data_IF_008437812944
#
_entry.id   IF_008437812944
#
_cell.length_a   1.000
_cell.length_b   1.000
_cell.length_c   1.000
_cell.angle_alpha   90.00
_cell.angle_beta   90.00
_cell.angle_gamma   90.00
#
_symmetry.space_group_name_H-M   'P 1'
#
loop_
_entity.id
_entity.type
_entity.pdbx_description
1 polymer ?
#
# COMPACT_ATOMS: atom_id res chain seq x y z
N UNK A 1 -22.19 -68.50 -4.25
CA UNK A 1 -22.13 -67.75 -2.80
C UNK A 1 -20.58 -68.17 -2.49
N UNK A 2 -19.87 -67.39 -2.75
CA UNK A 2 -18.11 -67.41 -2.30
C UNK A 2 -18.40 -66.71 -0.75
N UNK A 3 -17.87 -67.44 0.90
CA UNK A 3 -18.14 -67.48 1.90
C UNK A 3 -16.80 -67.32 2.43
N UNK A 4 -16.31 -66.02 2.91
CA UNK A 4 -15.26 -65.79 3.39
C UNK A 4 -14.86 -65.71 4.48
N UNK A 5 -14.32 -67.05 5.06
CA UNK A 5 -13.30 -67.23 6.42
C UNK A 5 -12.21 -66.54 6.55
N UNK A 6 -12.31 -65.65 7.65
CA UNK A 6 -11.03 -64.78 8.05
C UNK A 6 -11.05 -65.73 9.25
N UNK A 7 -9.74 -66.18 9.90
CA UNK A 7 -9.19 -66.74 11.15
C UNK A 7 -8.51 -65.71 11.92
N UNK A 8 -8.76 -66.03 13.50
CA UNK A 8 -8.74 -65.15 14.47
C UNK A 8 -6.93 -64.38 14.26
N UNK A 9 -5.99 -64.88 13.44
CA UNK A 9 -4.63 -64.26 13.20
C UNK A 9 -4.77 -63.37 12.32
N UNK A 10 -5.87 -63.09 11.36
CA UNK A 10 -5.61 -62.49 9.75
C UNK A 10 -6.53 -61.60 10.58
N UNK A 11 -7.52 -61.49 11.33
CA UNK A 11 -8.20 -60.70 11.79
C UNK A 11 -7.41 -59.31 12.94
N UNK A 12 -6.61 -60.48 13.67
CA UNK A 12 -5.74 -59.51 14.64
C UNK A 12 -4.29 -58.54 13.79
N UNK A 13 -3.97 -59.11 12.17
CA UNK A 13 -3.47 -58.81 11.65
C UNK A 13 -3.75 -57.66 10.93
N UNK A 14 -4.81 -57.39 10.85
CA UNK A 14 -5.63 -56.49 9.83
C UNK A 14 -5.93 -55.67 10.75
N UNK A 15 -6.58 -55.91 12.42
CA UNK A 15 -6.54 -54.88 12.79
C UNK A 15 -5.33 -53.81 13.59
N UNK A 16 -4.14 -54.57 13.28
CA UNK A 16 -2.71 -54.21 13.66
C UNK A 16 -2.71 -53.21 12.84
N UNK A 17 -3.03 -53.73 11.25
CA UNK A 17 -2.89 -52.88 9.99
C UNK A 17 -3.39 -51.48 10.02
N UNK A 18 -4.60 -51.43 10.35
CA UNK A 18 -5.43 -50.89 10.53
C UNK A 18 -4.97 -49.35 11.91
N UNK A 19 -4.81 -49.57 12.97
CA UNK A 19 -4.62 -49.08 14.06
C UNK A 19 -3.14 -48.26 13.70
N UNK A 20 -1.85 -49.19 12.84
CA UNK A 20 -0.76 -48.56 12.42
C UNK A 20 -1.01 -47.40 11.46
N UNK A 21 -2.26 -47.75 10.28
CA UNK A 21 -2.11 -46.74 9.40
C UNK A 21 -2.94 -45.46 10.62
N UNK A 22 -4.21 -45.73 11.39
CA UNK A 22 -4.57 -44.84 11.84
C UNK A 22 -3.70 -43.77 12.91
N UNK A 23 -2.76 -44.50 13.06
CA UNK A 23 -1.53 -43.96 14.31
C UNK A 23 -0.68 -42.68 12.88
N UNK A 24 -0.38 -43.15 11.93
CA UNK A 24 0.40 -42.27 10.83
C UNK A 24 -0.59 -41.55 10.69
N UNK A 25 -1.73 -41.56 10.60
CA UNK A 25 -2.90 -40.20 10.07
C UNK A 25 -2.67 -39.67 10.90
N UNK A 26 -2.61 -39.74 12.09
CA UNK A 26 -2.88 -39.39 13.52
C UNK A 26 -1.82 -38.16 13.67
N UNK A 27 -0.46 -38.82 13.50
CA UNK A 27 0.64 -38.09 13.67
C UNK A 27 0.61 -37.16 12.69
N UNK A 28 0.45 -37.49 11.38
CA UNK A 28 0.37 -36.15 10.24
C UNK A 28 -0.24 -35.38 10.26
N UNK A 29 -1.66 -35.62 11.05
CA UNK A 29 -2.51 -34.25 11.57
C UNK A 29 -1.97 -33.48 12.68
N UNK A 30 -1.42 -34.45 13.28
CA UNK A 30 -0.53 -33.44 14.71
C UNK A 30 0.47 -33.01 14.10
N UNK A 31 1.22 -33.57 12.82
CA UNK A 31 2.45 -32.67 12.37
C UNK A 31 1.77 -31.53 11.60
N UNK A 32 1.49 -31.56 10.63
CA UNK A 32 0.53 -30.36 9.90
C UNK A 32 -0.65 -29.20 11.06
N UNK A 33 -0.82 -29.59 12.00
CA UNK A 33 -1.66 -28.68 12.96
C UNK A 33 -0.21 -28.32 13.97
N UNK A 34 0.56 -28.76 14.39
CA UNK A 34 2.01 -28.16 15.10
C UNK A 34 3.19 -27.74 14.49
N UNK A 35 3.55 -28.29 13.19
CA UNK A 35 4.69 -27.84 12.43
C UNK A 35 3.54 -26.95 11.63
N UNK A 36 3.30 -25.90 12.15
CA UNK A 36 3.07 -24.39 11.43
C UNK A 36 3.64 -24.24 10.28
N UNK A 37 3.00 -24.67 9.42
CA UNK A 37 3.04 -23.86 8.03
C UNK A 37 2.63 -22.34 8.16
N UNK A 38 3.20 -21.80 8.97
CA UNK A 38 3.20 -20.42 8.91
C UNK A 38 2.57 -20.10 7.54
N UNK A 39 2.55 -20.40 6.43
CA UNK A 39 1.86 -19.67 5.29
C UNK A 39 1.98 -18.81 5.95
N UNK A 40 3.65 -17.75 5.20
CA UNK A 40 4.08 -16.84 5.36
C UNK A 40 3.15 -15.92 4.62
N UNK A 41 2.23 -15.02 5.13
CA UNK A 41 1.40 -14.22 4.69
C UNK A 41 2.30 -13.86 3.63
N UNK A 42 1.63 -13.51 2.65
CA UNK A 42 3.12 -12.77 1.27
C UNK A 42 2.46 -11.45 1.93
N UNK A 43 2.70 -10.47 2.27
CA UNK A 43 2.13 -9.15 2.21
C UNK A 43 2.49 -8.63 0.98
N UNK A 44 1.19 -8.36 0.38
CA UNK A 44 0.75 -8.01 -1.21
C UNK A 44 1.21 -6.25 -0.95
N UNK A 45 1.46 -5.97 -1.85
CA UNK A 45 1.46 -4.31 -2.33
C UNK A 45 0.22 -4.23 -2.32
N UNK A 46 -0.08 -3.18 -1.54
CA UNK A 46 -1.59 -2.15 -1.85
C UNK A 46 -1.81 -1.75 -3.18
N UNK A 47 -2.94 -2.01 -4.21
CA UNK A 47 -3.24 -0.65 -5.51
C UNK A 47 -4.21 -0.50 -5.17
N UNK A 48 -5.28 -0.28 -3.76
CA UNK A 48 -6.42 0.02 -3.87
C UNK A 48 -6.76 0.00 -2.43
N UNK A 49 -8.11 0.77 -1.97
CA UNK A 49 -8.34 0.62 -1.05
C UNK A 49 -9.88 -0.68 -0.63
N UNK A 50 -10.19 -0.68 0.60
CA UNK A 50 -11.01 -1.93 0.85
C UNK A 50 -12.66 -1.29 1.30
N UNK A 51 -12.90 -0.44 1.38
CA UNK A 51 -14.06 0.42 2.09
C UNK A 51 -15.24 -0.03 1.55
N UNK A 52 -14.95 -0.88 -0.08
CA UNK A 52 -16.53 -0.91 -0.94
C UNK A 52 -17.38 0.19 -1.20
N UNK A 53 -16.98 1.82 -0.89
CA UNK A 53 -17.66 2.85 -0.91
C UNK A 53 -17.03 3.48 -2.59
N UNK A 54 -17.96 4.38 -2.99
CA UNK A 54 -17.75 5.55 -3.97
C UNK A 54 -16.76 6.70 -3.18
N UNK A 55 -15.24 6.22 -2.84
CA UNK A 55 -13.90 6.97 -2.55
C UNK A 55 -12.93 6.57 -3.63
N UNK A 56 -12.32 7.65 -3.20
CA UNK A 56 -10.80 7.41 -4.06
C UNK A 56 -9.90 8.38 -2.97
N UNK A 57 -8.43 7.61 -2.57
CA UNK A 57 -6.91 8.43 -2.32
C UNK A 57 -6.36 8.74 -3.59
N UNK A 58 -6.43 10.21 -3.40
CA UNK A 58 -5.30 10.48 -4.14
C UNK A 58 -3.86 10.83 -3.68
N UNK A 59 -3.02 10.30 -4.50
CA UNK A 59 -1.04 10.40 -3.72
C UNK A 59 -0.72 11.24 -4.48
N UNK A 60 0.30 11.78 -3.65
CA UNK A 60 0.88 12.56 -4.65
C UNK A 60 2.77 12.55 -4.18
N UNK A 61 3.72 12.09 -4.88
CA UNK A 61 5.08 11.65 -5.19
C UNK A 61 5.62 12.64 -4.97
N UNK A 62 6.69 13.24 -4.24
CA UNK A 62 7.05 14.48 -4.12
C UNK A 62 8.72 14.34 -3.67
N UNK A 63 9.51 14.48 -4.67
CA UNK A 63 10.95 14.42 -4.55
C UNK A 63 11.34 15.72 -5.22
N UNK A 64 10.26 16.56 -5.90
CA UNK A 64 10.90 17.67 -6.23
C UNK A 64 9.26 18.20 -6.50
N UNK A 65 9.15 19.67 -7.36
CA UNK A 65 8.63 19.96 -7.66
C UNK A 65 7.56 21.24 -6.30
N UNK A 66 8.35 21.79 -5.38
CA UNK A 66 8.18 22.83 -4.49
C UNK A 66 7.21 23.50 -4.99
N UNK A 67 7.48 24.31 -5.91
CA UNK A 67 6.85 25.84 -6.76
C UNK A 67 4.84 25.64 -6.91
N UNK A 68 4.80 24.29 -6.95
CA UNK A 68 3.55 23.63 -7.71
C UNK A 68 2.64 23.53 -6.16
N UNK A 69 3.18 22.72 -4.84
CA UNK A 69 2.42 22.41 -4.06
C UNK A 69 1.61 23.40 -3.87
N UNK A 70 2.22 25.27 -3.19
CA UNK A 70 1.06 25.93 -2.73
C UNK A 70 -0.55 26.20 -3.56
N UNK A 71 -0.08 25.53 -4.88
CA UNK A 71 -1.31 25.80 -6.14
C UNK A 71 -2.38 24.70 -5.70
N UNK A 72 -1.60 23.42 -5.59
CA UNK A 72 -2.07 21.99 -5.19
C UNK A 72 -2.95 21.86 -4.08
N UNK A 73 -2.28 22.56 -2.89
CA UNK A 73 -3.22 22.83 -1.63
C UNK A 73 -4.62 23.59 -1.71
N UNK A 74 -4.50 24.86 -2.63
CA UNK A 74 -5.48 25.88 -2.40
C UNK A 74 -6.51 25.03 -3.84
N UNK A 75 -6.33 24.83 -4.58
CA UNK A 75 -7.38 23.37 -4.97
C UNK A 75 -7.54 22.16 -3.90
N UNK A 76 -6.61 21.44 -3.16
CA UNK A 76 -7.47 20.81 -2.14
C UNK A 76 -8.39 21.09 -1.45
N UNK A 77 -8.22 22.24 -1.23
CA UNK A 77 -8.96 22.85 0.04
C UNK A 77 -10.10 23.49 -0.27
N UNK A 78 -10.24 23.97 -2.43
CA UNK A 78 -11.71 24.25 -2.76
C UNK A 78 -12.87 23.61 -3.05
N UNK A 79 -12.14 22.06 -2.86
CA UNK A 79 -12.58 20.68 -3.00
C UNK A 79 -13.17 19.91 -1.98
N UNK A 80 -12.51 20.62 -0.70
CA UNK A 80 -12.57 19.69 0.59
C UNK A 80 -12.22 17.87 0.20
N UNK A 81 -10.65 17.85 -0.37
CA UNK A 81 -9.81 16.95 -0.86
C UNK A 81 -8.65 16.90 0.06
N UNK A 82 -8.51 15.77 1.11
CA UNK A 82 -7.57 15.44 1.51
C UNK A 82 -6.57 14.29 0.73
N UNK A 83 -5.53 14.34 0.74
CA UNK A 83 -4.38 13.78 -0.42
C UNK A 83 -3.03 13.14 0.89
N UNK A 84 -3.11 12.21 0.10
CA UNK A 84 -1.51 11.36 0.71
C UNK A 84 -0.44 12.12 -0.30
N UNK A 85 0.52 12.64 0.86
CA UNK A 85 1.87 13.19 -0.01
C UNK A 85 2.68 11.95 0.49
N UNK A 86 3.29 11.46 -0.50
CA UNK A 86 4.52 10.82 -0.42
C UNK A 86 5.90 11.12 -0.49
N UNK A 87 6.70 11.86 0.78
CA UNK A 87 7.55 12.35 0.45
C UNK A 87 8.94 11.83 0.39
N UNK A 88 10.08 12.46 -0.16
CA UNK A 88 11.48 12.01 0.09
C UNK A 88 12.09 12.90 1.32
N UNK A 89 13.11 11.94 2.12
CA UNK A 89 13.64 12.29 3.28
C UNK A 89 14.29 13.63 3.01
N UNK A 90 14.91 13.65 1.32
CA UNK A 90 15.99 14.59 1.09
C UNK A 90 15.31 16.05 0.85
N UNK A 91 14.06 15.57 0.55
CA UNK A 91 13.15 16.59 -0.24
C UNK A 91 12.73 17.40 1.34
N UNK A 92 12.18 16.72 2.57
CA UNK A 92 11.58 17.36 3.63
C UNK A 92 12.79 17.88 4.11
N UNK A 93 14.15 17.58 4.47
CA UNK A 93 15.38 18.61 4.90
C UNK A 93 15.18 19.69 4.08
N UNK A 94 14.84 19.90 3.17
CA UNK A 94 15.30 21.06 2.52
C UNK A 94 14.01 21.89 2.09
N UNK A 95 12.73 21.60 2.53
CA UNK A 95 11.50 22.01 2.63
C UNK A 95 10.35 22.12 3.51
N UNK A 96 11.14 21.72 4.99
CA UNK A 96 10.32 21.88 6.24
C UNK A 96 9.31 22.57 6.30
N UNK A 97 9.20 24.08 5.74
CA UNK A 97 8.22 24.56 6.51
C UNK A 97 7.09 24.49 5.49
N UNK A 98 7.43 23.84 4.24
CA UNK A 98 6.27 23.63 3.03
C UNK A 98 5.82 22.10 3.55
N UNK A 99 6.32 21.71 3.93
CA UNK A 99 6.42 20.36 4.39
C UNK A 99 4.79 20.56 5.60
N UNK A 100 5.54 21.09 7.24
CA UNK A 100 4.24 21.74 7.92
C UNK A 100 3.04 22.06 7.27
N UNK A 101 3.54 22.85 6.42
CA UNK A 101 2.09 23.50 5.80
C UNK A 101 1.41 22.21 4.92
N UNK A 102 1.62 21.49 4.65
CA UNK A 102 0.98 20.12 4.08
C UNK A 102 0.33 19.36 5.30
N UNK A 103 0.95 19.26 6.11
CA UNK A 103 0.49 18.51 7.52
C UNK A 103 -0.65 19.45 8.00
N UNK A 104 -0.56 20.41 8.35
CA UNK A 104 -1.20 21.72 8.95
C UNK A 104 -2.59 21.68 8.07
N UNK A 105 -2.46 21.28 6.88
CA UNK A 105 -3.71 21.27 5.99
C UNK A 105 -4.75 20.54 5.74
N UNK A 106 -4.35 19.07 6.56
CA UNK A 106 -4.78 17.87 7.38
C UNK A 106 -4.55 16.93 6.40
N UNK A 107 -3.70 17.20 5.40
CA UNK A 107 -3.40 16.02 4.58
C UNK A 107 -2.18 14.86 5.12
N UNK A 108 -2.35 13.72 4.78
CA UNK A 108 -1.41 12.41 5.12
C UNK A 108 0.13 13.03 5.13
N UNK A 109 0.85 12.91 5.70
CA UNK A 109 2.43 12.85 4.91
C UNK A 109 2.74 11.35 5.24
N UNK A 110 3.71 10.66 4.22
CA UNK A 110 3.90 9.45 4.43
C UNK A 110 5.32 9.52 3.52
N UNK A 111 5.89 7.98 3.63
CA UNK A 111 7.39 7.62 3.30
C UNK A 111 7.59 7.66 1.83
N UNK A 112 8.41 8.07 1.04
CA UNK A 112 8.98 8.03 0.14
C UNK A 112 10.57 7.75 -0.10
N UNK A 113 10.83 7.14 1.11
CA UNK A 113 12.15 6.91 0.87
C UNK A 113 13.10 7.91 1.49
N UNK A 114 14.45 7.96 1.91
CA UNK A 114 14.94 9.08 2.44
C UNK A 114 15.97 10.13 1.25
N UNK A 115 16.69 9.25 -0.64
CA UNK A 115 16.51 8.95 -1.22
C UNK A 115 15.82 8.54 -2.54
N UNK A 116 15.20 9.23 -3.71
CA UNK A 116 14.97 8.54 -5.28
C UNK A 116 16.13 7.55 -5.69
N UNK A 117 16.36 6.37 -4.90
CA UNK A 117 16.98 5.59 -5.27
C UNK A 117 16.55 4.42 -5.95
N UNK A 118 16.77 3.52 -6.66
CA UNK A 118 16.58 2.08 -7.19
C UNK A 118 16.53 0.91 -5.95
N UNK A 119 15.21 1.04 -5.07
CA UNK A 119 15.23 -0.90 -4.38
C UNK A 119 15.85 -1.69 -4.94
N UNK A 120 16.00 -2.00 -6.19
CA UNK A 120 16.67 -3.49 -6.62
C UNK A 120 17.86 -3.43 -6.27
N UNK A 121 18.32 -2.90 -6.26
CA UNK A 121 20.27 -2.06 -6.17
C UNK A 121 20.40 -2.93 -4.51
N UNK A 122 19.67 -2.73 -3.74
CA UNK A 122 19.84 -2.18 -2.45
C UNK A 122 19.85 -3.31 -1.30
N UNK A 123 20.68 -3.35 -1.08
CA UNK A 123 20.46 -4.76 0.29
C UNK A 123 18.93 -4.42 0.83
N UNK A 124 18.39 -5.50 2.04
CA UNK A 124 17.48 -5.46 2.83
C UNK A 124 17.97 -4.32 3.96
N UNK A 125 18.66 -4.28 4.51
CA UNK A 125 19.54 -3.17 5.99
C UNK A 125 19.20 -2.01 4.76
N UNK A 126 20.17 -1.56 3.69
CA UNK A 126 19.96 -0.06 2.81
C UNK A 126 18.24 0.01 2.75
N UNK A 127 17.66 -0.98 2.46
CA UNK A 127 16.38 -0.24 1.94
C UNK A 127 15.33 0.17 3.12
N UNK A 128 15.92 -0.83 4.64
CA UNK A 128 15.30 0.03 5.37
C UNK A 128 15.47 0.91 6.33
N UNK A 129 17.15 0.98 6.03
CA UNK A 129 17.51 2.36 6.41
C UNK A 129 17.33 3.63 5.59
N UNK A 130 16.56 3.30 4.44
CA UNK A 130 16.47 4.72 3.46
C UNK A 130 15.09 5.00 3.97
N UNK A 131 14.02 4.14 4.59
CA UNK A 131 12.49 4.06 4.63
C UNK A 131 12.90 4.86 6.67
N UNK A 132 13.57 3.78 7.32
CA UNK A 132 13.80 4.75 8.86
C UNK A 132 14.47 6.42 8.80
N UNK A 133 15.31 6.33 8.10
CA UNK A 133 15.58 7.70 8.17
C UNK A 133 14.92 8.71 7.21
N UNK A 134 13.97 8.84 6.41
CA UNK A 134 13.14 9.45 6.27
C UNK A 134 11.65 9.15 7.35
N UNK A 135 11.02 8.56 8.00
CA UNK A 135 10.59 8.67 8.82
C UNK A 135 10.94 9.63 10.11
N UNK A 136 12.55 9.22 10.54
CA UNK A 136 13.05 10.07 11.65
C UNK A 136 12.71 11.71 11.02
N UNK A 137 13.20 12.07 9.77
CA UNK A 137 13.07 13.13 9.20
C UNK A 137 11.90 14.05 9.07
N UNK A 138 11.00 13.38 8.54
CA UNK A 138 9.53 13.44 8.45
C UNK A 138 8.74 13.93 9.88
N UNK A 139 8.52 12.90 11.32
CA UNK A 139 8.29 12.78 12.12
C UNK A 139 9.01 14.18 13.33
N UNK A 140 9.74 14.49 12.69
CA UNK A 140 10.83 15.57 13.48
C UNK A 140 9.87 17.13 13.05
N UNK A 141 9.39 16.93 11.76
CA UNK A 141 9.15 18.47 11.53
C UNK A 141 7.76 18.20 11.28
N UNK A 142 6.99 17.30 11.00
CA UNK A 142 5.44 16.97 11.60
C UNK A 142 4.70 16.71 12.61
N UNK A 143 5.95 16.11 13.66
CA UNK A 143 5.45 15.24 14.67
C UNK A 143 4.50 14.30 14.26
N UNK A 144 4.38 13.75 12.79
CA UNK A 144 3.50 12.29 12.79
C UNK A 144 4.57 11.32 12.25
N UNK A 145 4.25 10.52 12.55
CA UNK A 145 4.41 8.70 12.45
C UNK A 145 4.04 8.71 10.78
N UNK A 146 5.13 7.77 10.12
CA UNK A 146 4.81 7.33 8.78
C UNK A 146 4.74 6.44 9.17
N UNK A 147 3.62 5.39 8.38
CA UNK A 147 3.17 4.03 8.08
C UNK A 147 2.86 3.25 6.61
N UNK A 148 2.75 3.80 5.60
CA UNK A 148 2.84 3.90 4.34
C UNK A 148 4.07 4.28 3.92
N UNK A 149 5.19 3.29 2.78
CA UNK A 149 5.36 3.64 1.68
C UNK A 149 5.39 3.31 0.42
N UNK A 150 5.52 4.27 -0.41
CA UNK A 150 5.47 3.98 -1.70
C UNK A 150 6.98 4.11 -1.62
N UNK A 151 7.20 3.05 -3.15
CA UNK A 151 8.77 2.75 -3.35
C UNK A 151 9.10 3.94 -4.32
N UNK A 152 10.37 4.80 -5.10
CA UNK A 152 10.52 5.27 -5.82
C UNK A 152 10.83 4.40 -7.08
N UNK A 153 9.91 4.90 -8.38
CA UNK A 153 9.83 4.45 -9.74
C UNK A 153 8.82 3.31 -9.48
N UNK A 154 7.83 3.00 -8.32
CA UNK A 154 7.21 1.90 -8.33
C UNK A 154 8.02 0.41 -8.50
N UNK A 155 8.91 0.49 -7.54
CA UNK A 155 9.88 -0.46 -7.93
C UNK A 155 9.23 -1.18 -6.60
N UNK A 156 9.07 -2.93 -6.96
CA UNK A 156 8.37 -4.06 -5.90
C UNK A 156 8.65 -5.54 -5.94
N UNK A 157 9.19 -6.07 -5.12
CA UNK A 157 9.31 -7.34 -5.76
C UNK A 157 9.52 -7.90 -4.13
N UNK A 158 8.92 -9.76 -3.58
CA UNK A 158 9.11 -10.07 -2.69
C UNK A 158 9.86 -9.73 -1.44
N UNK A 159 11.25 -9.69 -1.54
CA UNK A 159 12.14 -9.27 -0.69
C UNK A 159 11.91 -7.86 -0.33
N UNK A 160 11.60 -6.72 -1.00
CA UNK A 160 11.62 -5.45 -0.69
C UNK A 160 9.99 -5.53 0.38
N UNK A 161 9.13 -6.23 -0.49
CA UNK A 161 7.60 -6.26 0.50
C UNK A 161 7.81 -6.68 1.87
N UNK A 162 8.63 -7.89 2.37
CA UNK A 162 9.18 -8.55 3.74
C UNK A 162 9.93 -7.49 4.60
N UNK A 163 11.01 -7.07 3.55
CA UNK A 163 11.72 -5.99 4.13
C UNK A 163 10.97 -4.74 5.07
N UNK A 164 9.98 -4.26 4.45
CA UNK A 164 8.71 -3.21 4.06
C UNK A 164 8.12 -3.51 5.73
N UNK A 165 7.46 -5.27 5.77
CA UNK A 165 6.57 -5.48 6.74
C UNK A 165 7.57 -5.54 7.79
N UNK A 166 8.69 -6.38 7.63
CA UNK A 166 9.92 -6.20 9.06
C UNK A 166 9.87 -5.09 10.30
N UNK A 167 9.47 -4.07 9.34
CA UNK A 167 9.93 -2.65 9.84
C UNK A 167 8.37 -1.68 10.79
N UNK A 168 7.00 -2.47 10.06
CA UNK A 168 6.32 -2.62 10.48
C UNK A 168 5.24 -1.34 9.05
N UNK A 169 6.28 -1.53 8.31
CA UNK A 169 5.57 -0.44 7.05
C UNK A 169 4.41 -1.04 5.78
N UNK A 170 3.57 -0.57 5.35
CA UNK A 170 2.57 -1.10 3.97
C UNK A 170 2.97 -0.39 2.98
N UNK A 171 3.42 -1.31 2.21
CA UNK A 171 3.90 -0.98 0.68
C UNK A 171 2.68 -0.68 0.05
N UNK A 172 2.20 1.28 -0.89
CA UNK A 172 1.90 1.63 -1.33
C UNK A 172 1.99 1.57 -2.87
N UNK A 173 1.03 1.04 -3.69
CA UNK A 173 1.16 1.21 -5.36
C UNK A 173 -0.36 2.16 -5.67
N UNK A 174 -0.67 1.70 -7.32
CA UNK A 174 -1.86 2.58 -7.37
C UNK A 174 -2.40 1.94 -8.70
N UNK A 175 -4.01 1.85 -8.71
CA UNK A 175 -4.79 0.99 -9.92
C UNK A 175 -4.93 2.23 -10.73
N UNK A 176 -4.71 3.62 -10.34
CA UNK A 176 -4.66 4.21 -11.58
C UNK A 176 -3.24 5.55 -11.74
N UNK A 177 -2.94 5.86 -13.12
CA UNK A 177 -1.40 6.63 -13.04
C UNK A 177 -2.37 7.80 -14.03
N UNK A 178 -1.71 8.83 -13.66
CA UNK A 178 -1.60 9.99 -14.25
C UNK A 178 -0.53 10.59 -15.47
N UNK A 179 0.20 9.37 -15.38
CA UNK A 179 1.71 9.63 -16.07
C UNK A 179 1.74 11.20 -16.43
N UNK A 180 1.58 12.20 -15.49
CA UNK A 180 1.96 13.35 -15.41
C UNK A 180 3.23 13.40 -15.93
N UNK A 181 4.36 13.07 -14.99
CA UNK A 181 5.65 13.16 -15.51
C UNK A 181 6.50 12.96 -16.68
N UNK A 182 5.59 12.71 -17.66
CA UNK A 182 5.86 12.72 -18.78
C UNK A 182 5.30 14.45 -19.73
N UNK A 183 4.82 15.25 -18.41
CA UNK A 183 3.71 16.68 -18.89
C UNK A 183 2.89 16.12 -19.99
N UNK A 184 1.85 15.66 -19.88
CA UNK A 184 0.76 15.36 -21.11
C UNK A 184 -0.05 16.80 -20.82
N UNK A 185 -0.47 17.12 -21.70
CA UNK A 185 -1.80 18.05 -21.66
C UNK A 185 -2.28 17.78 -20.38
N UNK A 186 -3.26 18.96 -19.33
CA UNK A 186 -3.89 18.69 -18.72
C UNK A 186 -5.34 17.99 -18.81
N UNK A 187 -5.91 18.02 -20.05
CA UNK A 187 -7.22 16.97 -20.39
C UNK A 187 -6.77 16.24 -20.76
N UNK A 188 -5.79 15.12 -20.76
CA UNK A 188 -4.78 13.98 -20.83
C UNK A 188 -4.98 13.33 -19.59
N UNK A 189 -4.56 14.15 -18.53
CA UNK A 189 -4.54 13.69 -17.15
C UNK A 189 -5.69 13.14 -16.81
N UNK A 190 -7.02 14.16 -16.82
CA UNK A 190 -8.30 13.95 -16.62
C UNK A 190 -9.05 12.96 -17.03
N UNK A 191 -8.87 12.86 -18.46
CA UNK A 191 -9.10 11.55 -19.55
C UNK A 191 -8.76 10.46 -18.81
N UNK A 192 -7.35 10.51 -18.68
CA UNK A 192 -6.35 9.08 -18.15
C UNK A 192 -7.33 8.74 -16.85
N UNK A 193 -7.78 9.79 -15.64
CA UNK A 193 -8.09 9.39 -14.61
C UNK A 193 -9.67 9.02 -14.55
N UNK A 194 -10.74 9.65 -15.32
CA UNK A 194 -12.21 9.38 -15.07
C UNK A 194 -12.21 8.11 -16.31
N UNK A 195 -11.59 7.96 -17.47
CA UNK A 195 -11.79 6.65 -17.71
C UNK A 195 -10.96 4.88 -17.31
N UNK A 196 -10.37 5.76 -15.97
CA UNK A 196 -10.28 4.39 -15.16
C UNK A 196 -10.37 4.19 -13.57
N UNK A 197 -10.88 5.65 -12.96
CA UNK A 197 -11.60 5.55 -11.92
C UNK A 197 -12.99 4.74 -11.35
N UNK A 198 -12.37 4.03 -10.24
CA UNK A 198 -12.98 3.06 -9.53
C UNK A 198 -13.13 3.51 -8.19
N UNK A 199 -14.47 2.63 -7.15
CA UNK A 199 -14.31 2.75 -5.56
C UNK A 199 -13.22 2.24 -5.15
N UNK A 200 -12.76 3.13 -4.27
CA UNK A 200 -11.10 2.69 -3.67
C UNK A 200 -10.09 2.56 -4.31
N UNK A 201 -10.28 3.82 -5.85
CA UNK A 201 -8.89 3.95 -6.45
C UNK A 201 -8.04 4.92 -5.72
N UNK A 202 -6.55 4.37 -6.21
CA UNK A 202 -5.50 5.17 -5.39
C UNK A 202 -4.74 5.71 -6.98
N UNK A 203 -4.90 6.99 -6.68
CA UNK A 203 -4.60 7.71 -8.08
C UNK A 203 -3.08 7.96 -7.88
N UNK A 204 -2.09 8.12 -8.45
CA UNK A 204 -0.95 8.36 -8.60
C UNK A 204 -0.76 9.67 -9.45
N UNK A 205 0.02 11.06 -8.35
CA UNK A 205 0.22 11.93 -9.59
C UNK A 205 1.80 12.57 -8.99
N UNK A 206 2.01 13.86 -9.48
CA UNK A 206 3.59 14.30 -9.10
C UNK A 206 3.34 15.59 -8.57
N UNK A 207 3.89 16.77 -8.03
CA UNK A 207 3.77 18.37 -8.20
C UNK A 207 4.13 18.80 -9.64
N UNK A 208 3.01 18.92 -10.77
CA UNK A 208 3.72 18.94 -12.25
C UNK A 208 2.93 20.42 -12.35
N UNK A 209 3.63 21.26 -13.64
CA UNK A 209 2.28 21.87 -13.90
C UNK A 209 1.36 21.77 -14.61
N UNK A 210 1.41 20.57 -15.40
CA UNK A 210 0.30 19.63 -15.79
C UNK A 210 -1.21 19.32 -14.91
N UNK A 211 -0.48 18.99 -13.94
CA UNK A 211 -0.90 18.47 -12.44
C UNK A 211 -1.62 19.60 -12.09
N UNK A 212 -1.19 20.55 -11.97
CA UNK A 212 -1.66 21.38 -10.94
C UNK A 212 -3.06 21.99 -11.93
N UNK A 213 -2.78 22.15 -12.99
CA UNK A 213 -3.65 22.97 -13.86
C UNK A 213 -4.78 22.11 -14.32
N UNK A 214 -4.58 20.70 -14.18
CA UNK A 214 -6.26 19.58 -14.15
C UNK A 214 -6.70 19.33 -12.66
N UNK A 215 -6.03 19.55 -12.08
CA UNK A 215 -6.96 19.78 -10.62
C UNK A 215 -8.46 20.11 -10.46
N UNK A 216 -8.39 21.44 -11.10
CA UNK A 216 -9.71 21.63 -10.77
C UNK A 216 -10.93 20.77 -11.53
N UNK A 217 -10.33 20.29 -13.02
CA UNK A 217 -11.30 20.11 -13.94
C UNK A 217 -11.39 18.27 -12.90
N UNK A 218 -9.92 17.87 -12.80
CA UNK A 218 -10.35 16.18 -12.13
C UNK A 218 -11.35 16.24 -11.04
N UNK A 219 -10.81 17.52 -9.41
CA UNK A 219 -11.58 17.51 -8.47
C UNK A 219 -12.99 17.43 -8.70
N UNK A 220 -13.26 18.37 -9.39
CA UNK A 220 -14.80 19.02 -10.20
C UNK A 220 -15.55 17.71 -10.21
N UNK A 221 -14.74 16.54 -11.64
CA UNK A 221 -15.13 15.44 -11.76
C UNK A 221 -15.19 14.00 -11.22
N UNK A 222 -14.61 14.35 -10.18
CA UNK A 222 -14.67 12.99 -9.22
C UNK A 222 -15.57 13.49 -8.16
N UNK A 223 -15.83 14.74 -7.67
CA UNK A 223 -16.91 15.19 -6.98
C UNK A 223 -18.21 15.36 -7.78
N UNK A 224 -18.36 15.47 -8.50
CA UNK A 224 -19.71 15.22 -9.82
C UNK A 224 -20.23 13.48 -9.40
N UNK A 225 -19.01 13.14 -10.15
CA UNK A 225 -19.13 11.57 -10.17
C UNK A 225 -19.78 11.01 -8.70
N UNK A 226 -19.57 11.81 -7.53
CA UNK A 226 -19.90 11.26 -6.21
C UNK A 226 -18.78 10.55 -5.40
N UNK A 227 -17.49 10.67 -5.87
CA UNK A 227 -16.32 9.81 -4.81
C UNK A 227 -16.04 11.38 -4.05
N UNK A 228 -16.04 10.70 -2.75
CA UNK A 228 -15.00 11.37 -1.86
C UNK A 228 -13.71 11.10 -1.99
N UNK A 229 -12.70 12.28 -1.63
CA UNK A 229 -11.44 12.10 -1.99
C UNK A 229 -10.81 12.32 -0.58
N UNK A 230 -10.34 10.61 0.18
CA UNK A 230 -9.89 10.89 1.85
C UNK A 230 -8.45 10.27 1.09
N UNK A 231 -7.70 10.39 2.35
CA UNK A 231 -6.19 9.81 2.72
C UNK A 231 -6.04 8.38 2.67
N UNK A 232 -4.80 8.21 2.10
CA UNK A 232 -5.00 6.27 2.21
C UNK A 232 -5.31 5.70 3.64
N UNK A 233 -5.03 6.30 4.88
CA UNK A 233 -5.00 5.89 6.45
C UNK A 233 -7.06 5.92 6.58
N UNK A 234 -7.76 6.54 5.39
CA UNK A 234 -8.92 6.14 5.45
C UNK A 234 -9.70 5.77 4.75
N UNK A 235 -9.25 5.14 3.73
CA UNK A 235 -9.74 3.97 2.71
C UNK A 235 -8.87 2.82 2.92
N UNK A 236 -8.53 2.36 3.84
CA UNK A 236 -7.75 0.86 4.65
C UNK A 236 -8.45 0.40 5.88
N UNK A 237 -9.05 -0.06 5.67
CA UNK A 237 -9.76 -0.62 6.87
C UNK A 237 -9.28 -1.59 6.99
N UNK A 238 -8.84 -2.02 8.51
CA UNK A 238 -8.72 -3.31 8.93
C UNK A 238 -9.56 -4.53 8.69
N UNK A 239 -9.36 -5.59 8.38
CA UNK A 239 -10.27 -6.79 8.47
C UNK A 239 -10.81 -7.64 9.93
N UNK A 240 -11.42 -6.74 10.41
CA UNK A 240 -12.26 -6.86 11.82
C UNK A 240 -12.46 -5.64 12.56
N UNK A 241 -12.15 -4.37 12.05
CA UNK A 241 -13.03 -3.51 13.08
C UNK A 241 -13.85 -3.38 13.54
N UNK A 242 -14.27 -3.76 14.70
CA UNK A 242 -15.65 -3.53 14.99
C UNK A 242 -15.84 -1.84 15.40
N UNK A 243 -16.85 -1.67 14.90
CA UNK A 243 -17.12 0.23 15.21
C UNK A 243 -17.42 0.26 16.61
#
# INVERSE_FOLDING_TARGET
>A
MKIYFFDKKRLLAMSAGLLLLACVLAAGIFYFNHAGVSAASTKEPIYQGNTGQKVVAITVNVDWGEEYIPGMLEEFDKYDCYVTFFVTGTWAEKNPELLKKMSAAGHSIQNHAYKHVHFSSLSDVEAKSQIKKAEEIISKITGQQTVFFAPPYGEQNQRLLNAVAEINYELIMWSVDTIDWQKPSPETIVKRVSNKVHNDAIILMHPTDPTLRALPDLLSYLKDEGYKMLTIDRILIEAGGKS
#
